data_IF_103871005776
#
_entry.id   IF_103871005776
#
_cell.length_a   1.000
_cell.length_b   1.000
_cell.length_c   1.000
_cell.angle_alpha   90.00
_cell.angle_beta   90.00
_cell.angle_gamma   90.00
#
_symmetry.space_group_name_H-M   'P 1'
#
loop_
_entity.id
_entity.type
_entity.pdbx_description
1 polymer ?
#
# COMPACT_ATOMS: atom_id res chain seq x y z
N UNK A 1 -17.89 17.59 23.38
CA UNK A 1 -18.86 17.73 22.96
C UNK A 1 -19.95 17.04 22.67
N UNK A 2 -21.38 17.42 22.91
CA UNK A 2 -22.89 16.92 22.20
C UNK A 2 -23.12 16.29 21.14
N UNK A 3 -23.85 15.27 21.21
CA UNK A 3 -24.43 15.26 19.96
C UNK A 3 -24.66 15.90 19.32
N UNK A 4 -25.58 17.23 19.59
CA UNK A 4 -26.20 18.46 18.96
C UNK A 4 -25.18 19.31 18.12
N UNK A 5 -23.79 18.78 18.56
CA UNK A 5 -22.71 20.27 17.97
C UNK A 5 -22.89 20.18 16.54
N UNK A 6 -23.04 21.11 15.98
CA UNK A 6 -22.72 21.25 14.49
C UNK A 6 -21.17 21.13 13.70
N UNK A 7 -21.03 20.86 13.04
CA UNK A 7 -19.66 20.64 12.18
C UNK A 7 -19.45 22.07 11.67
N UNK A 8 -17.51 22.05 12.28
CA UNK A 8 -17.04 23.16 11.74
C UNK A 8 -16.98 23.10 10.32
N UNK A 9 -16.32 24.45 9.88
CA UNK A 9 -16.34 24.53 8.38
C UNK A 9 -15.00 23.35 7.59
N UNK A 10 -15.95 22.61 6.53
CA UNK A 10 -14.71 21.69 6.49
C UNK A 10 -14.14 22.09 5.18
N UNK A 11 -12.67 22.01 5.41
CA UNK A 11 -11.57 22.19 4.28
C UNK A 11 -12.03 21.68 2.91
N UNK A 12 -11.45 22.24 1.73
CA UNK A 12 -12.09 21.87 0.24
C UNK A 12 -10.82 20.33 0.27
N UNK A 13 -10.48 19.23 -0.37
CA UNK A 13 -10.18 18.54 -0.70
C UNK A 13 -9.62 17.32 -0.23
N UNK A 14 -10.26 17.18 1.14
CA UNK A 14 -10.28 16.07 2.24
C UNK A 14 -10.40 14.58 1.96
N UNK A 15 -11.27 14.43 0.37
CA UNK A 15 -11.31 13.40 -0.19
C UNK A 15 -9.68 13.04 -0.98
N UNK A 16 -8.56 14.11 -1.04
CA UNK A 16 -7.88 13.74 -2.06
C UNK A 16 -6.52 14.11 -1.30
N UNK A 17 -6.29 13.57 -0.27
CA UNK A 17 -5.15 14.08 0.31
C UNK A 17 -3.62 13.53 -0.09
N UNK A 18 -2.99 14.90 -0.26
CA UNK A 18 -1.47 14.51 -0.02
C UNK A 18 -0.81 13.42 -0.02
N UNK A 19 0.33 12.95 -0.42
CA UNK A 19 1.22 11.92 0.95
C UNK A 19 1.64 12.45 2.26
N UNK A 20 1.99 14.08 1.89
CA UNK A 20 2.42 14.92 3.01
C UNK A 20 1.35 14.86 4.26
N UNK A 21 0.00 15.31 3.75
CA UNK A 21 -1.46 14.84 4.08
C UNK A 21 -1.65 13.45 5.23
N UNK A 22 -1.35 12.30 4.39
CA UNK A 22 -1.73 11.36 4.85
C UNK A 22 -0.89 11.08 5.89
N UNK A 23 0.40 11.18 5.74
CA UNK A 23 1.45 11.18 6.67
C UNK A 23 1.32 11.84 7.92
N UNK A 24 0.36 13.10 7.53
CA UNK A 24 0.25 13.78 9.19
C UNK A 24 -0.73 13.34 9.50
N UNK A 25 -1.90 13.11 8.78
CA UNK A 25 -3.33 12.19 9.61
C UNK A 25 -2.50 11.08 10.58
N UNK A 26 -1.52 10.25 10.23
CA UNK A 26 -0.74 8.91 10.73
C UNK A 26 -0.09 9.73 11.82
N UNK A 27 0.62 10.56 11.97
CA UNK A 27 1.12 10.96 12.70
C UNK A 27 0.19 11.78 13.97
N UNK A 28 -0.22 12.23 13.42
CA UNK A 28 -1.91 12.56 14.74
C UNK A 28 -2.45 11.92 15.48
N UNK A 29 -2.54 10.31 14.48
CA UNK A 29 -3.36 9.52 14.98
C UNK A 29 -4.88 9.25 14.93
N UNK A 30 -5.15 10.15 13.90
CA UNK A 30 -6.57 10.79 13.25
C UNK A 30 -7.54 8.79 12.41
N UNK A 31 -8.44 9.19 13.18
CA UNK A 31 -9.00 7.71 13.09
C UNK A 31 -9.60 8.66 11.47
N UNK A 32 -8.94 6.94 10.69
CA UNK A 32 -9.32 7.18 9.37
C UNK A 32 -10.32 6.87 8.72
N UNK A 33 -11.25 6.30 9.71
CA UNK A 33 -12.97 6.31 9.44
C UNK A 33 -13.71 7.70 9.53
N UNK A 34 -13.30 8.22 10.72
CA UNK A 34 -14.37 9.83 11.15
C UNK A 34 -13.10 10.64 10.42
N UNK A 35 -12.17 10.65 9.22
CA UNK A 35 -11.54 11.48 8.62
C UNK A 35 -12.33 11.26 7.26
N UNK A 36 -12.74 9.86 6.75
CA UNK A 36 -13.37 9.79 5.45
C UNK A 36 -14.75 10.08 5.95
N UNK A 37 -15.91 10.19 7.18
CA UNK A 37 -16.90 10.66 7.77
C UNK A 37 -16.60 12.07 7.40
N UNK A 38 -15.48 12.60 7.48
CA UNK A 38 -15.76 14.26 7.50
C UNK A 38 -15.32 14.30 5.62
N UNK A 39 -14.45 13.71 4.88
CA UNK A 39 -13.78 13.70 3.84
C UNK A 39 -15.33 13.82 2.77
N UNK A 40 -16.80 13.09 3.14
CA UNK A 40 -17.88 12.70 2.25
C UNK A 40 -18.51 14.09 2.01
N UNK A 41 -18.07 15.11 2.98
CA UNK A 41 -19.09 16.89 2.81
C UNK A 41 -17.56 17.46 2.50
N UNK A 42 -16.67 17.05 2.02
CA UNK A 42 -15.72 18.16 1.96
C UNK A 42 -15.75 18.68 0.06
N UNK A 43 -15.78 19.75 0.42
CA UNK A 43 -15.68 20.14 -1.34
C UNK A 43 -14.67 19.88 -1.51
N UNK A 44 -14.53 19.74 -3.44
CA UNK A 44 -13.23 18.80 -4.17
C UNK A 44 -12.16 20.92 -4.28
N UNK A 45 -10.97 19.75 -4.11
CA UNK A 45 -10.12 21.68 -4.14
C UNK A 45 -10.19 21.95 -5.50
N UNK A 46 -9.90 23.25 -5.38
CA UNK A 46 -10.37 24.13 -6.18
C UNK A 46 -9.26 24.58 -7.05
N UNK A 47 -9.81 23.72 -8.66
CA UNK A 47 -8.09 23.87 -9.81
C UNK A 47 -7.29 24.93 -9.10
N UNK A 48 -5.90 25.40 -9.98
CA UNK A 48 -4.72 25.76 -9.44
C UNK A 48 -5.38 27.43 -9.40
N UNK A 49 -4.68 28.20 -8.33
CA UNK A 49 -5.34 29.16 -8.15
C UNK A 49 -4.81 30.18 -9.56
N UNK A 50 -5.85 30.55 -10.15
CA UNK A 50 -5.47 31.64 -10.93
C UNK A 50 -4.89 32.72 -11.23
N UNK A 51 -4.10 33.52 -11.14
CA UNK A 51 -3.40 34.72 -10.80
C UNK A 51 -5.21 35.54 -10.66
N UNK A 52 -6.11 35.70 -11.25
CA UNK A 52 -7.60 36.41 -11.22
C UNK A 52 -8.23 36.12 -9.74
N UNK A 53 -7.84 35.04 -9.08
CA UNK A 53 -8.19 35.03 -8.00
C UNK A 53 -7.79 36.12 -7.05
N UNK A 54 -6.67 36.76 -7.10
CA UNK A 54 -5.95 37.62 -6.02
C UNK A 54 -6.78 38.98 -6.25
N UNK A 55 -7.23 39.11 -7.84
CA UNK A 55 -7.49 40.68 -8.05
C UNK A 55 -8.96 41.31 -6.78
N UNK A 56 -9.29 40.76 -6.67
CA UNK A 56 -10.92 41.47 -6.17
C UNK A 56 -10.25 41.65 -4.30
N UNK A 57 -9.15 40.75 -4.09
CA UNK A 57 -8.20 41.00 -3.02
C UNK A 57 -7.60 42.28 -2.74
N UNK A 58 -6.47 42.49 -3.77
CA UNK A 58 -5.70 43.39 -4.05
C UNK A 58 -6.18 44.75 -4.36
N UNK A 59 -7.63 44.44 -5.18
CA UNK A 59 -8.40 46.27 -5.09
C UNK A 59 -8.98 46.50 -3.84
N UNK A 60 -8.90 45.74 -2.73
CA UNK A 60 -9.19 46.10 -1.59
C UNK A 60 -8.14 46.54 -0.85
N UNK A 61 -6.94 46.38 -0.73
CA UNK A 61 -5.74 46.59 -0.30
C UNK A 61 -5.65 48.41 -0.41
N UNK A 62 -5.06 49.03 0.56
CA UNK A 62 -4.68 50.25 0.30
C UNK A 62 -3.53 50.85 -0.16
N UNK A 63 -3.18 51.56 -0.94
CA UNK A 63 -1.94 52.12 -1.29
C UNK A 63 -0.61 51.92 -0.08
N UNK A 64 -1.03 52.18 1.56
CA UNK A 64 -0.22 52.17 2.46
C UNK A 64 0.28 50.93 2.14
N UNK A 65 -0.42 50.29 2.33
CA UNK A 65 -0.29 48.61 2.79
C UNK A 65 0.74 48.26 1.92
N UNK A 66 0.63 48.43 0.67
CA UNK A 66 0.90 48.04 -0.87
C UNK A 66 2.30 48.55 -0.72
N UNK A 67 2.45 49.87 -0.43
CA UNK A 67 4.08 50.30 -0.40
C UNK A 67 4.61 49.85 0.93
N UNK A 68 4.09 49.51 2.08
CA UNK A 68 4.72 48.88 3.38
C UNK A 68 5.30 47.37 2.49
N UNK A 69 4.35 46.64 1.59
CA UNK A 69 4.78 45.11 1.92
C UNK A 69 6.07 45.24 0.03
N UNK A 70 6.14 46.51 -0.54
CA UNK A 70 7.21 46.97 -1.18
C UNK A 70 8.25 47.31 -0.32
N UNK A 71 8.30 48.09 0.41
CA UNK A 71 9.44 48.56 1.22
C UNK A 71 9.73 47.09 2.08
N UNK A 72 9.55 46.41 2.71
CA UNK A 72 9.62 44.90 3.06
C UNK A 72 10.22 44.30 2.25
N UNK A 73 10.04 44.00 1.09
CA UNK A 73 11.10 43.02 -0.41
C UNK A 73 12.08 43.96 -0.53
N UNK A 74 11.84 45.17 -0.58
CA UNK A 74 13.31 45.73 -0.88
C UNK A 74 14.28 45.67 -0.07
N UNK A 75 13.81 45.81 1.45
CA UNK A 75 14.31 45.51 2.27
C UNK A 75 14.90 44.20 3.18
N UNK A 76 14.59 42.79 1.92
CA UNK A 76 15.47 41.68 1.90
C UNK A 76 14.27 40.71 2.95
N UNK A 77 13.08 41.16 2.94
CA UNK A 77 12.43 40.25 4.07
C UNK A 77 11.19 39.49 3.01
N UNK A 78 11.84 39.16 1.91
CA UNK A 78 10.82 38.78 0.86
C UNK A 78 10.07 37.51 1.37
N UNK A 79 10.60 36.44 1.66
CA UNK A 79 9.90 35.34 2.22
C UNK A 79 9.21 35.58 3.57
N UNK A 80 9.30 36.39 4.32
CA UNK A 80 8.07 36.73 5.56
C UNK A 80 7.23 37.49 4.86
N UNK A 81 7.25 38.65 3.92
CA UNK A 81 6.16 39.51 3.24
C UNK A 81 5.40 38.20 2.53
N UNK A 82 6.03 37.73 1.36
CA UNK A 82 5.15 36.73 1.01
C UNK A 82 4.52 35.72 1.44
N UNK A 83 4.56 35.42 2.57
CA UNK A 83 3.99 33.95 3.49
C UNK A 83 2.86 35.28 4.44
N UNK A 84 3.03 36.29 4.70
CA UNK A 84 1.98 37.34 5.71
C UNK A 84 1.21 37.56 4.72
N UNK A 85 1.40 38.30 2.94
CA UNK A 85 0.58 38.64 2.70
C UNK A 85 -0.33 37.07 1.56
N UNK A 86 0.16 35.91 1.98
CA UNK A 86 -0.39 35.04 1.38
C UNK A 86 -1.55 34.69 2.64
N UNK A 87 -1.04 34.40 4.10
CA UNK A 87 -2.35 34.38 5.15
C UNK A 87 -2.69 35.25 5.28
N UNK A 88 -2.72 36.36 4.94
CA UNK A 88 -4.28 37.70 4.99
C UNK A 88 -4.87 37.13 3.59
N UNK A 89 -4.57 36.75 2.50
CA UNK A 89 -5.33 36.56 1.52
C UNK A 89 -6.46 35.35 1.60
N UNK A 90 -5.27 34.38 2.42
CA UNK A 90 -6.04 32.77 2.72
C UNK A 90 -7.42 33.16 3.69
N UNK A 91 -7.10 34.49 4.85
CA UNK A 91 -8.13 34.86 5.22
C UNK A 91 -9.53 35.42 5.08
N UNK A 92 -9.12 36.20 4.05
CA UNK A 92 -10.11 36.86 2.88
C UNK A 92 -11.03 36.25 2.56
N UNK A 93 -10.02 34.80 1.70
CA UNK A 93 -10.83 34.58 0.95
C UNK A 93 -11.99 33.35 1.65
N UNK A 94 -11.67 32.67 3.01
CA UNK A 94 -12.38 32.11 3.44
C UNK A 94 -13.53 33.10 4.38
N UNK A 95 -13.23 34.52 4.20
CA UNK A 95 -14.78 34.95 5.00
C UNK A 95 -15.99 35.09 4.50
N UNK A 96 -17.05 34.84 5.21
CA UNK A 96 -18.22 34.25 4.05
C UNK A 96 -18.58 35.84 3.30
N UNK A 97 -18.44 35.32 2.15
CA UNK A 97 -19.19 36.53 1.22
C UNK A 97 -20.40 36.51 0.85
N UNK A 98 -21.09 37.75 0.55
CA UNK A 98 -22.64 37.29 0.63
C UNK A 98 -22.68 37.06 -0.97
N UNK A 99 -23.19 36.02 -1.59
CA UNK A 99 -23.97 35.77 -2.63
C UNK A 99 -23.07 34.33 -2.76
N UNK A 100 -21.63 33.73 -2.03
CA UNK A 100 -21.58 31.88 -1.91
C UNK A 100 -23.09 31.04 -1.95
N UNK A 101 -23.34 30.28 -2.32
CA UNK A 101 -23.89 28.90 -2.29
C UNK A 101 -24.38 29.15 -1.05
N UNK A 102 -25.54 28.01 -0.53
CA UNK A 102 -26.11 28.67 0.82
C UNK A 102 -24.83 27.69 1.52
N UNK A 103 -25.11 27.76 2.57
CA UNK A 103 -24.31 26.46 3.58
C UNK A 103 -25.37 25.36 3.41
N UNK A 104 -24.06 24.34 2.86
CA UNK A 104 -24.26 22.75 2.98
C UNK A 104 -25.06 22.94 4.65
N UNK A 105 -26.29 22.04 4.60
CA UNK A 105 -26.84 22.46 6.25
C UNK A 105 -25.81 21.37 6.56
N UNK A 106 -24.86 22.02 7.90
CA UNK A 106 -23.72 21.56 8.94
C UNK A 106 -24.28 20.40 9.61
N UNK A 107 -23.79 19.14 9.46
CA UNK A 107 -24.37 17.55 10.22
C UNK A 107 -23.89 18.08 11.53
N UNK A 108 -24.82 17.49 12.41
CA UNK A 108 -24.49 16.81 13.43
C UNK A 108 -23.53 16.24 14.07
N UNK A 109 -22.90 16.50 15.11
CA UNK A 109 -21.97 15.09 15.77
C UNK A 109 -22.42 13.58 15.56
N UNK A 110 -23.87 13.33 16.10
CA UNK A 110 -24.26 12.13 15.93
C UNK A 110 -24.38 11.28 14.13
N UNK A 111 -24.72 12.51 13.50
CA UNK A 111 -24.85 12.41 11.99
C UNK A 111 -23.35 12.27 11.25
N UNK A 112 -22.34 12.17 11.87
CA UNK A 112 -20.86 11.99 11.38
C UNK A 112 -20.41 10.62 12.09
N UNK A 113 -21.23 10.44 13.43
CA UNK A 113 -20.89 9.02 14.08
C UNK A 113 -21.24 7.97 13.15
N UNK A 114 -22.54 8.03 12.98
CA UNK A 114 -23.38 7.61 12.00
C UNK A 114 -22.67 7.10 10.56
N UNK A 115 -21.72 8.19 9.91
CA UNK A 115 -21.69 8.10 8.83
C UNK A 115 -19.98 7.35 8.91
N UNK A 116 -19.12 7.67 9.87
CA UNK A 116 -18.20 6.68 10.72
C UNK A 116 -18.06 5.27 10.63
N UNK A 117 -19.77 4.77 10.83
CA UNK A 117 -19.36 2.92 11.05
C UNK A 117 -19.93 2.94 9.77
N UNK A 118 -20.65 3.60 8.74
CA UNK A 118 -20.69 3.09 7.35
C UNK A 118 -19.19 3.02 6.92
N UNK A 119 -18.13 4.17 7.05
CA UNK A 119 -16.82 4.60 6.17
C UNK A 119 -15.96 3.29 6.92
N UNK A 120 -16.36 3.02 8.26
CA UNK A 120 -15.73 1.67 8.70
C UNK A 120 -16.30 0.13 7.96
N UNK A 121 -17.14 0.18 7.74
CA UNK A 121 -17.78 -1.10 7.15
C UNK A 121 -17.00 -1.20 5.83
N UNK A 122 -17.23 -0.04 4.72
CA UNK A 122 -16.75 0.18 3.37
C UNK A 122 -14.99 -0.53 3.75
N UNK A 123 -14.46 0.57 5.11
CA UNK A 123 -12.83 0.19 4.51
C UNK A 123 -12.84 -1.69 4.88
N UNK A 124 -13.35 -1.94 5.97
CA UNK A 124 -13.21 -3.33 6.34
C UNK A 124 -13.62 -4.65 5.32
N UNK A 125 -14.40 -3.95 4.71
CA UNK A 125 -15.55 -5.01 3.04
C UNK A 125 -13.88 -5.04 1.96
N UNK A 126 -13.37 -3.39 1.80
CA UNK A 126 -12.42 -3.40 0.87
C UNK A 126 -11.07 -3.90 1.23
N UNK A 127 -10.96 -4.56 2.66
CA UNK A 127 -9.42 -5.18 3.11
C UNK A 127 -9.90 -6.20 2.92
N UNK A 128 -10.90 -6.93 3.09
CA UNK A 128 -11.22 -8.06 3.01
C UNK A 128 -11.14 -9.02 1.76
N UNK A 129 -11.94 -8.18 1.20
CA UNK A 129 -11.78 -8.28 -0.58
C UNK A 129 -10.08 -8.28 -1.33
N UNK A 130 -9.64 -7.25 -0.77
CA UNK A 130 -8.17 -7.27 -0.83
C UNK A 130 -7.08 -8.54 -0.55
N UNK A 131 -7.47 -8.95 0.52
CA UNK A 131 -6.96 -9.97 1.17
C UNK A 131 -7.09 -11.34 0.33
N UNK A 132 -8.22 -11.64 -0.08
CA UNK A 132 -9.20 -12.70 -0.45
C UNK A 132 -8.35 -12.89 -1.83
N UNK A 133 -8.21 -11.28 -2.76
CA UNK A 133 -7.72 -11.49 -4.09
C UNK A 133 -6.42 -11.47 -4.24
N UNK A 134 -5.64 -11.25 -3.13
CA UNK A 134 -3.85 -11.53 -2.88
C UNK A 134 -3.84 -13.06 -2.42
N UNK A 135 -4.50 -13.72 -1.88
CA UNK A 135 -4.78 -15.53 -1.93
C UNK A 135 -4.59 -16.33 -3.21
N UNK A 136 -6.08 -15.62 -3.79
CA UNK A 136 -5.64 -16.04 -5.22
C UNK A 136 -5.19 -15.89 -6.16
N UNK A 137 -4.51 -15.13 -5.79
CA UNK A 137 -3.08 -15.11 -7.12
C UNK A 137 -1.95 -15.69 -6.58
N UNK A 138 -1.43 -15.36 -5.17
CA UNK A 138 -0.47 -16.48 -4.65
C UNK A 138 -0.72 -17.58 -4.85
N UNK A 139 -1.89 -18.20 -5.17
CA UNK A 139 -2.59 -19.28 -5.24
C UNK A 139 -2.26 -20.08 -6.46
N UNK A 140 -2.96 -18.80 -7.59
CA UNK A 140 -2.68 -19.12 -8.73
C UNK A 140 -1.52 -18.98 -9.21
N UNK A 141 -0.40 -18.31 -8.55
CA UNK A 141 1.21 -18.23 -8.88
C UNK A 141 1.90 -19.50 -8.84
N UNK A 142 1.71 -20.20 -7.26
CA UNK A 142 2.09 -21.62 -6.73
C UNK A 142 1.62 -22.14 -7.85
N UNK A 143 0.72 -22.03 -8.21
CA UNK A 143 0.37 -23.30 -9.08
C UNK A 143 0.82 -23.17 -10.75
N UNK A 144 0.91 -21.86 -10.99
CA UNK A 144 1.43 -21.70 -12.23
C UNK A 144 3.39 -22.18 -12.07
N UNK A 145 3.83 -22.15 -10.77
CA UNK A 145 5.08 -22.55 -10.85
C UNK A 145 5.37 -24.10 -10.99
N UNK A 146 4.33 -24.74 -9.83
CA UNK A 146 4.12 -26.25 -9.99
C UNK A 146 4.09 -26.68 -11.59
N UNK A 147 3.10 -25.74 -12.19
CA UNK A 147 3.24 -26.87 -13.49
C UNK A 147 4.00 -26.60 -14.34
N UNK A 148 5.08 -25.25 -14.47
CA UNK A 148 5.90 -25.33 -15.05
C UNK A 148 7.40 -26.09 -14.95
N UNK A 149 7.48 -26.68 -13.27
CA UNK A 149 8.48 -27.75 -13.11
C UNK A 149 8.44 -29.14 -13.75
N UNK A 150 7.31 -29.67 -13.81
CA UNK A 150 6.56 -30.54 -14.65
C UNK A 150 7.22 -30.72 -16.03
N UNK A 151 6.60 -29.01 -16.49
CA UNK A 151 6.26 -28.84 -18.05
C UNK A 151 7.96 -29.12 -18.00
N UNK A 152 9.16 -28.82 -17.22
CA UNK A 152 10.58 -28.41 -17.16
C UNK A 152 11.10 -29.44 -16.58
N UNK A 153 10.60 -31.13 -16.30
CA UNK A 153 10.76 -32.26 -15.73
C UNK A 153 12.65 -31.89 -15.41
N UNK A 154 13.02 -32.34 -16.76
CA UNK A 154 14.49 -32.78 -17.14
C UNK A 154 15.49 -31.41 -16.23
N UNK A 155 15.06 -30.61 -16.96
CA UNK A 155 15.84 -29.20 -16.65
C UNK A 155 16.07 -29.18 -14.83
N UNK A 156 14.69 -28.76 -14.63
CA UNK A 156 14.45 -29.02 -13.07
C UNK A 156 14.97 -29.95 -12.10
N UNK A 157 14.97 -31.33 -12.63
CA UNK A 157 16.29 -32.54 -11.86
C UNK A 157 17.51 -32.27 -12.13
N UNK A 158 18.03 -31.60 -13.45
CA UNK A 158 19.51 -31.33 -13.80
C UNK A 158 19.74 -30.31 -13.34
N UNK A 159 19.09 -29.02 -12.77
CA UNK A 159 19.66 -28.06 -11.28
C UNK A 159 19.20 -28.45 -10.05
N UNK A 160 18.56 -29.07 -9.92
CA UNK A 160 18.58 -30.13 -8.31
C UNK A 160 20.28 -30.86 -8.74
N UNK A 161 20.10 -31.49 -10.01
CA UNK A 161 21.93 -32.06 -9.41
C UNK A 161 23.09 -31.48 -9.42
N UNK A 162 23.00 -30.13 -10.79
CA UNK A 162 24.03 -29.30 -10.40
C UNK A 162 24.53 -28.25 -9.02
N UNK A 163 23.28 -28.43 -8.24
CA UNK A 163 23.17 -27.26 -7.09
C UNK A 163 23.33 -28.74 -6.08
N UNK A 164 23.33 -29.50 -5.72
CA UNK A 164 24.18 -30.69 -4.91
C UNK A 164 25.59 -30.64 -5.51
N UNK A 165 25.58 -30.90 -6.69
CA UNK A 165 27.40 -30.77 -6.92
C UNK A 165 28.56 -29.96 -6.34
N UNK A 166 27.52 -28.47 -6.15
CA UNK A 166 28.84 -27.30 -5.42
C UNK A 166 28.91 -27.88 -3.84
N UNK A 167 27.88 -28.68 -3.15
CA UNK A 167 28.51 -29.02 -2.33
C UNK A 167 28.39 -28.23 -0.64
N UNK A 168 27.94 -27.16 -1.01
CA UNK A 168 27.55 -26.69 0.47
C UNK A 168 26.60 -26.66 0.90
N UNK A 169 26.42 -26.28 2.41
CA UNK A 169 25.43 -26.68 3.08
C UNK A 169 23.85 -25.57 2.25
N UNK A 170 24.20 -24.32 2.61
CA UNK A 170 23.25 -23.74 1.80
C UNK A 170 22.69 -24.33 -0.19
N UNK A 171 23.82 -24.76 -0.48
CA UNK A 171 23.29 -25.60 -2.02
C UNK A 171 22.49 -26.92 -1.21
N UNK A 172 22.47 -27.61 -0.84
CA UNK A 172 21.54 -28.82 -0.14
C UNK A 172 20.62 -28.49 0.45
N UNK A 173 20.31 -27.22 0.78
CA UNK A 173 19.00 -26.32 1.24
C UNK A 173 18.28 -26.08 -0.11
N UNK A 174 18.91 -25.37 -0.98
CA UNK A 174 18.31 -24.82 -2.16
C UNK A 174 17.71 -26.24 -2.77
N UNK A 175 18.54 -27.20 -3.14
CA UNK A 175 18.42 -28.51 -3.55
C UNK A 175 16.86 -28.97 -2.93
N UNK A 176 17.17 -29.15 -1.61
CA UNK A 176 15.95 -29.70 -0.92
C UNK A 176 14.68 -29.16 -0.98
N UNK A 177 14.81 -27.48 -1.45
CA UNK A 177 13.38 -26.94 -1.33
C UNK A 177 12.88 -27.14 -2.75
N UNK A 178 13.94 -27.57 -3.56
CA UNK A 178 13.36 -27.67 -5.13
C UNK A 178 13.08 -28.97 -5.59
N UNK A 179 13.74 -30.00 -4.47
CA UNK A 179 12.78 -31.25 -4.86
C UNK A 179 11.67 -31.37 -4.22
N UNK A 180 11.14 -30.45 -2.43
CA UNK A 180 10.02 -30.57 -1.63
C UNK A 180 9.01 -29.83 -3.26
N UNK A 181 9.25 -28.92 -3.74
CA UNK A 181 8.47 -28.50 -5.33
C UNK A 181 8.18 -29.03 -6.13
N UNK A 182 9.07 -29.93 -6.27
CA UNK A 182 8.97 -30.75 -7.37
C UNK A 182 7.95 -32.02 -7.39
N UNK A 183 8.21 -32.28 -6.02
CA UNK A 183 6.89 -33.28 -5.54
C UNK A 183 5.88 -32.73 -5.29
N UNK A 184 5.74 -31.87 -4.76
CA UNK A 184 4.40 -31.48 -4.77
C UNK A 184 3.83 -31.01 -6.34
N UNK A 185 4.67 -30.68 -7.17
CA UNK A 185 3.86 -30.54 -8.04
C UNK A 185 3.84 -32.22 -8.88
N UNK A 186 4.54 -33.14 -8.84
CA UNK A 186 4.16 -34.34 -9.10
C UNK A 186 2.86 -34.82 -8.59
N UNK A 187 2.60 -34.43 -7.39
CA UNK A 187 1.64 -34.78 -6.30
C UNK A 187 -0.13 -34.70 -7.25
N UNK A 188 0.10 -33.24 -7.45
CA UNK A 188 -0.68 -32.70 -8.35
C UNK A 188 -1.12 -33.05 -9.49
N UNK A 189 -0.45 -33.34 -10.60
CA UNK A 189 -0.10 -34.30 -11.58
C UNK A 189 -0.54 -35.75 -11.35
N UNK A 190 -0.67 -36.63 -10.10
CA UNK A 190 -1.00 -37.59 -9.72
C UNK A 190 0.11 -38.89 -10.29
N UNK A 191 1.21 -38.01 -10.71
CA UNK A 191 2.75 -39.02 -11.11
C UNK A 191 3.23 -39.10 -10.11
N UNK A 192 3.14 -39.58 -9.01
CA UNK A 192 4.35 -40.15 -7.80
C UNK A 192 5.54 -41.21 -8.28
N UNK A 193 4.94 -42.26 -9.27
CA UNK A 193 5.74 -42.92 -9.67
C UNK A 193 7.06 -41.97 -10.62
N UNK A 194 6.74 -41.12 -11.47
CA UNK A 194 7.79 -40.53 -11.86
C UNK A 194 8.56 -39.89 -11.23
N UNK A 195 8.19 -39.02 -9.96
CA UNK A 195 9.05 -38.45 -9.31
C UNK A 195 9.85 -39.59 -8.67
N UNK A 196 9.48 -41.11 -7.91
CA UNK A 196 9.97 -41.77 -7.53
C UNK A 196 11.52 -42.17 -8.28
N UNK A 197 11.07 -42.60 -9.50
CA UNK A 197 12.17 -42.92 -10.69
C UNK A 197 13.09 -41.69 -10.68
N UNK A 198 12.74 -40.40 -10.80
CA UNK A 198 13.57 -38.90 -10.89
C UNK A 198 14.38 -39.21 -9.26
N UNK A 199 13.79 -39.62 -8.31
CA UNK A 199 14.63 -39.81 -7.13
C UNK A 199 15.54 -40.67 -6.83
N UNK A 200 15.28 -41.86 -7.32
CA UNK A 200 16.04 -43.21 -7.54
C UNK A 200 17.28 -42.71 -8.43
N UNK A 201 17.18 -42.49 -9.33
CA UNK A 201 18.61 -41.33 -10.21
C UNK A 201 19.37 -41.10 -9.55
N UNK A 202 18.85 -39.54 -8.86
CA UNK A 202 19.49 -38.71 -8.11
C UNK A 202 20.13 -39.41 -6.57
N UNK A 203 19.51 -40.02 -5.96
CA UNK A 203 20.04 -41.12 -5.54
C UNK A 203 21.24 -42.19 -5.64
N UNK A 204 21.23 -42.66 -6.53
CA UNK A 204 22.49 -43.31 -7.06
C UNK A 204 23.67 -42.33 -7.47
N UNK A 205 23.71 -40.83 -7.46
CA UNK A 205 24.60 -39.96 -7.71
C UNK A 205 25.05 -39.38 -6.36
N UNK A 206 24.05 -39.03 -5.44
CA UNK A 206 24.39 -38.68 -4.72
C UNK A 206 23.62 -38.94 -3.14
N UNK A 207 23.46 -40.30 -2.83
CA UNK A 207 23.47 -40.99 -1.96
C UNK A 207 24.26 -41.41 -0.88
N UNK A 208 25.95 -41.08 -1.32
CA UNK A 208 27.09 -40.74 -0.64
C UNK A 208 27.18 -39.61 0.01
N UNK A 209 26.48 -38.39 0.18
CA UNK A 209 26.52 -37.63 0.67
C UNK A 209 25.74 -37.62 2.13
N UNK A 210 26.23 -37.58 3.34
CA UNK A 210 25.96 -37.86 4.24
C UNK A 210 24.44 -36.47 4.95
N UNK A 211 25.26 -35.45 4.33
CA UNK A 211 24.50 -33.93 4.56
C UNK A 211 23.52 -33.67 3.64
N UNK A 212 22.99 -34.40 2.38
CA UNK A 212 22.17 -34.65 2.19
C UNK A 212 20.71 -35.49 2.14
N UNK A 213 21.57 -37.00 2.63
CA UNK A 213 20.71 -37.63 2.96
C UNK A 213 20.21 -37.67 4.36
N UNK A 214 20.78 -36.71 5.41
CA UNK A 214 20.10 -36.41 6.47
C UNK A 214 19.02 -35.28 6.53
N UNK A 215 19.11 -34.31 5.97
CA UNK A 215 17.94 -33.74 4.98
C UNK A 215 16.61 -34.39 4.54
N UNK A 216 17.17 -35.05 3.72
CA UNK A 216 16.19 -35.94 2.88
C UNK A 216 15.00 -37.34 4.32
N UNK A 217 16.17 -37.45 5.20
CA UNK A 217 15.57 -38.12 5.78
C UNK A 217 14.51 -36.95 6.63
N UNK A 218 14.61 -35.85 7.23
CA UNK A 218 13.74 -35.12 7.94
C UNK A 218 12.65 -34.49 7.01
N UNK A 219 12.66 -34.85 5.86
CA UNK A 219 11.95 -34.43 4.80
C UNK A 219 10.71 -35.57 4.84
N UNK A 220 10.96 -36.60 5.28
CA UNK A 220 9.66 -37.94 5.09
C UNK A 220 10.17 -38.25 3.76
N UNK A 221 11.00 -37.81 3.04
CA UNK A 221 11.62 -38.61 1.30
C UNK A 221 12.80 -39.82 2.31
N UNK A 222 12.14 -40.67 2.59
CA UNK A 222 12.49 -42.16 3.11
C UNK A 222 13.24 -43.01 1.81
N UNK A 223 15.02 -43.08 2.01
CA UNK A 223 15.81 -43.67 1.00
C UNK A 223 16.37 -44.67 1.66
N UNK A 224 16.34 -46.08 1.22
CA UNK A 224 17.20 -47.26 2.26
C UNK A 224 18.03 -47.29 0.98
N UNK A 225 19.41 -47.50 1.31
CA UNK A 225 20.10 -47.92 0.58
C UNK A 225 20.36 -49.23 0.29
N UNK A 226 20.98 -49.68 -1.22
CA UNK A 226 20.81 -51.05 -1.42
C UNK A 226 22.34 -51.51 -1.01
N UNK A 227 22.44 -52.11 -0.05
CA UNK A 227 23.76 -52.81 0.15
C UNK A 227 24.14 -53.53 -0.60
#
# INVERSE_FOLDING_TARGET
>A
MCDSDREPSLPNGLQTLTPAQASLAEFMMLDPDWLAAAAEASPPLPAEVDDARFEPWLLELTAAEIRDALRQLLGGKAQETERGLRTRFLNWDRAPKPGRAEPVVRRTIAEIDARRDAARALRIRRERAARDAAEVRRIAERRRYLDSLVKQESTTWERIDTTLQRGSGHAYGQAFQLLQDLAEAYAWVKNDAAFRRGLVRLMAKHGNRGAWVKRLSLGAFMWTPKT
#
